data_IF_898062616438
#
_entry.id   IF_898062616438
#
_cell.length_a   1.000
_cell.length_b   1.000
_cell.length_c   1.000
_cell.angle_alpha   90.00
_cell.angle_beta   90.00
_cell.angle_gamma   90.00
#
_symmetry.space_group_name_H-M   'P 1'
#
loop_
_entity.id
_entity.type
_entity.pdbx_description
1 polymer ?
#
# COMPACT_ATOMS: atom_id res chain seq x y z
N UNK A 1 -5.80 5.44 -1.84
CA UNK A 1 -5.62 5.62 -3.51
C UNK A 1 -4.31 4.86 -4.11
N UNK A 2 -3.27 5.54 -3.42
CA UNK A 2 -1.93 4.95 -4.09
C UNK A 2 -1.59 3.32 -3.89
N UNK A 3 -2.43 2.62 -2.79
CA UNK A 3 -1.67 1.41 -2.30
C UNK A 3 -2.75 0.03 -3.12
N UNK A 4 -3.84 0.22 -2.88
CA UNK A 4 -4.88 -1.14 -3.29
C UNK A 4 -5.63 -0.46 -4.16
N UNK A 5 -6.18 -1.23 -5.19
CA UNK A 5 -7.11 -1.25 -5.98
C UNK A 5 -8.35 -0.66 -5.42
N UNK A 6 -9.22 0.26 -6.19
CA UNK A 6 -10.85 0.45 -4.74
C UNK A 6 -11.08 0.60 -4.13
N UNK A 7 -9.54 1.56 -3.37
CA UNK A 7 -9.83 1.88 -1.89
C UNK A 7 -10.27 3.99 -2.32
N UNK A 8 -11.13 4.07 -2.01
CA UNK A 8 -11.53 5.77 -2.11
C UNK A 8 -12.05 6.29 -0.72
N UNK A 9 -11.05 6.67 0.10
CA UNK A 9 -11.33 7.60 1.21
C UNK A 9 -12.90 8.68 1.13
N UNK A 10 -13.40 8.39 2.37
CA UNK A 10 -13.96 9.60 2.13
C UNK A 10 -13.77 10.68 2.75
N UNK A 11 -14.04 11.71 2.45
CA UNK A 11 -13.27 12.95 3.21
C UNK A 11 -14.40 13.72 3.76
N UNK A 12 -14.38 13.28 5.31
CA UNK A 12 -15.52 14.09 6.29
C UNK A 12 -14.75 15.55 6.41
N UNK A 13 -16.22 16.96 6.54
CA UNK A 13 -15.07 18.03 6.72
C UNK A 13 -16.03 19.31 7.56
N UNK A 14 -15.09 20.11 7.85
CA UNK A 14 -16.78 20.99 8.41
C UNK A 14 -15.88 23.10 7.82
N UNK A 15 -14.88 23.38 7.18
CA UNK A 15 -14.21 24.01 6.70
C UNK A 15 -13.84 24.30 5.57
N UNK A 16 -14.37 25.30 4.82
CA UNK A 16 -14.46 25.49 3.08
C UNK A 16 -12.48 25.89 2.61
N UNK A 17 -12.01 25.92 3.96
CA UNK A 17 -10.58 25.84 3.64
C UNK A 17 -9.85 24.47 3.36
N UNK A 18 -10.63 23.33 4.35
CA UNK A 18 -10.19 21.55 4.30
C UNK A 18 -10.57 21.40 2.75
N UNK A 19 -11.82 21.58 2.14
CA UNK A 19 -11.92 21.29 0.75
C UNK A 19 -11.45 21.75 -0.08
N UNK A 20 -10.38 22.76 0.07
CA UNK A 20 -9.84 23.52 -1.10
C UNK A 20 -8.39 22.58 -1.19
N UNK A 21 -8.09 22.35 0.38
CA UNK A 21 -6.85 21.89 0.66
C UNK A 21 -7.06 20.17 0.36
N UNK A 22 -8.26 19.48 0.29
CA UNK A 22 -8.06 18.33 -0.50
C UNK A 22 -8.51 17.90 -1.79
N UNK A 23 -8.98 19.04 -2.28
CA UNK A 23 -8.98 18.66 -4.13
C UNK A 23 -7.36 19.00 -4.23
N UNK A 24 -6.63 20.07 -3.44
CA UNK A 24 -5.18 20.22 -4.07
C UNK A 24 -4.32 19.15 -4.12
N UNK A 25 -4.64 18.31 -3.11
CA UNK A 25 -4.06 17.21 -2.66
C UNK A 25 -4.12 15.89 -3.65
N UNK A 26 -5.30 15.72 -4.31
CA UNK A 26 -5.61 15.24 -5.65
C UNK A 26 -4.49 15.28 -6.50
N UNK A 27 -3.79 16.16 -6.48
CA UNK A 27 -2.53 16.21 -7.40
C UNK A 27 -1.19 15.49 -7.51
N UNK A 28 -1.04 15.25 -5.69
CA UNK A 28 -0.19 14.74 -5.16
C UNK A 28 -0.26 13.19 -5.33
N UNK A 29 1.26 12.66 -6.24
CA UNK A 29 1.67 11.37 -6.36
C UNK A 29 3.00 10.97 -5.51
N UNK A 30 2.47 9.80 -4.52
CA UNK A 30 3.44 9.07 -3.49
C UNK A 30 4.25 8.53 -4.38
N UNK A 31 5.36 8.07 -3.76
CA UNK A 31 6.34 6.99 -4.50
C UNK A 31 6.18 5.89 -3.59
N UNK A 32 7.11 4.84 -4.37
CA UNK A 32 7.09 3.46 -3.17
C UNK A 32 7.85 4.03 -1.88
N UNK A 33 8.68 4.44 -2.41
CA UNK A 33 9.82 4.72 -1.02
C UNK A 33 8.71 5.57 0.20
N UNK A 34 7.72 6.62 -0.19
CA UNK A 34 7.03 7.17 0.33
C UNK A 34 5.84 6.53 1.15
N UNK A 35 5.83 5.26 -0.11
CA UNK A 35 4.66 4.27 0.80
C UNK A 35 4.69 3.71 1.61
N UNK A 36 6.36 2.77 1.84
CA UNK A 36 6.91 2.06 2.62
C UNK A 36 7.09 2.89 3.60
N UNK A 37 7.33 4.26 3.85
CA UNK A 37 7.83 4.98 4.99
C UNK A 37 6.40 5.45 5.77
N UNK A 38 5.17 5.72 5.19
CA UNK A 38 3.68 5.71 5.97
C UNK A 38 3.26 4.36 6.68
N UNK A 39 3.92 3.27 5.62
CA UNK A 39 3.32 1.73 6.55
C UNK A 39 4.09 1.49 7.67
N UNK A 40 5.65 2.03 7.97
CA UNK A 40 6.41 2.02 8.58
C UNK A 40 6.18 3.07 9.53
N UNK A 41 5.59 3.89 9.79
CA UNK A 41 5.26 5.03 10.57
C UNK A 41 5.00 4.24 12.06
N UNK A 42 4.51 3.33 12.05
CA UNK A 42 4.21 2.93 13.79
C UNK A 42 4.46 1.40 13.56
N UNK A 43 4.62 1.09 14.71
CA UNK A 43 4.65 -0.52 14.88
C UNK A 43 3.75 -1.39 14.98
N UNK A 44 2.89 -2.12 13.68
CA UNK A 44 1.85 -2.81 13.62
C UNK A 44 2.37 -4.07 13.96
N UNK A 45 1.71 -5.16 15.12
CA UNK A 45 1.91 -6.57 14.62
C UNK A 45 0.90 -6.92 14.24
N UNK A 46 1.34 -7.47 13.50
CA UNK A 46 0.11 -8.43 12.46
C UNK A 46 -0.28 -9.97 13.49
N UNK A 47 0.41 -10.15 14.23
CA UNK A 47 -0.11 -11.50 14.94
C UNK A 47 0.34 -12.62 14.62
N UNK A 48 -0.44 -13.80 15.15
CA UNK A 48 -0.49 -15.21 14.57
C UNK A 48 -1.75 -15.24 13.07
N UNK A 49 -1.49 -15.89 11.82
CA UNK A 49 -0.53 -16.75 11.81
C UNK A 49 0.84 -16.00 11.10
N UNK A 50 0.26 -14.90 10.44
CA UNK A 50 1.31 -13.76 9.82
C UNK A 50 2.42 -13.62 10.00
N UNK A 51 2.81 -13.47 11.27
CA UNK A 51 4.17 -13.51 12.01
C UNK A 51 4.86 -14.68 12.31
N UNK A 52 4.32 -15.95 11.97
CA UNK A 52 5.12 -17.17 11.82
C UNK A 52 5.26 -17.31 10.49
N UNK A 53 4.62 -17.06 9.40
CA UNK A 53 4.58 -17.26 8.15
C UNK A 53 5.58 -16.06 7.43
N UNK A 54 5.46 -15.40 7.52
CA UNK A 54 6.43 -14.07 7.03
C UNK A 54 7.17 -14.05 8.10
N UNK A 55 7.57 -13.84 9.32
CA UNK A 55 8.75 -13.49 10.39
C UNK A 55 8.53 -12.25 10.51
N UNK A 56 10.40 -11.80 9.93
CA UNK A 56 11.05 -10.52 9.84
C UNK A 56 10.33 -10.27 8.91
N UNK A 57 10.28 -10.67 7.77
CA UNK A 57 9.91 -10.35 6.14
C UNK A 57 8.63 -9.99 5.59
N UNK A 58 7.45 -9.43 6.81
CA UNK A 58 6.18 -9.00 6.87
C UNK A 58 6.26 -7.92 5.92
N UNK A 59 5.62 -7.64 4.30
CA UNK A 59 5.50 -6.35 3.64
C UNK A 59 3.99 -6.40 3.11
N UNK A 60 3.38 -5.27 3.33
CA UNK A 60 2.21 -5.35 2.57
C UNK A 60 1.87 -6.31 1.46
N UNK A 61 2.90 -5.82 0.77
CA UNK A 61 2.91 -6.79 -0.84
C UNK A 61 3.46 -7.71 -0.93
N UNK A 62 3.90 -8.46 0.19
CA UNK A 62 4.24 -9.72 0.34
C UNK A 62 3.46 -11.17 -0.15
N UNK A 63 4.09 -11.57 -1.22
CA UNK A 63 2.81 -12.63 -2.05
C UNK A 63 3.42 -14.45 -1.46
N UNK A 64 2.78 -15.58 -2.16
CA UNK A 64 2.76 -16.45 -1.53
C UNK A 64 4.67 -16.87 -2.17
N UNK A 65 5.35 -16.40 -3.02
CA UNK A 65 6.72 -16.34 -2.88
C UNK A 65 7.57 -16.00 -2.05
N UNK A 66 7.05 -14.93 -1.39
CA UNK A 66 7.71 -14.57 -0.15
C UNK A 66 7.86 -15.07 1.09
N UNK A 67 7.23 -16.39 1.10
CA UNK A 67 7.15 -17.19 1.98
C UNK A 67 8.37 -17.99 2.33
N UNK A 68 9.25 -17.55 3.19
CA UNK A 68 10.46 -18.22 3.58
C UNK A 68 10.45 -19.90 3.32
N UNK A 69 9.47 -20.73 3.94
CA UNK A 69 9.47 -21.94 3.84
C UNK A 69 8.92 -22.29 2.17
N UNK A 70 8.32 -21.46 1.62
CA UNK A 70 7.62 -21.71 0.19
C UNK A 70 9.05 -21.87 -0.82
N UNK A 71 9.97 -20.57 -0.62
CA UNK A 71 11.37 -20.38 -1.21
C UNK A 71 12.05 -21.40 -1.27
N UNK A 72 12.31 -22.15 -0.01
CA UNK A 72 13.04 -23.47 -0.29
C UNK A 72 12.90 -24.64 -0.19
N UNK A 73 11.28 -24.63 -0.63
CA UNK A 73 10.36 -26.09 -1.01
C UNK A 73 10.19 -26.40 -2.37
N UNK A 74 9.63 -25.01 -3.39
CA UNK A 74 9.52 -24.76 -4.71
C UNK A 74 9.39 -23.37 -5.33
N UNK A 75 9.77 -23.37 -6.32
CA UNK A 75 9.96 -22.41 -6.78
C UNK A 75 8.26 -21.56 -7.65
N UNK A 76 7.65 -20.44 -6.39
CA UNK A 76 6.12 -20.09 -7.25
C UNK A 76 6.46 -19.26 -7.80
N UNK A 77 5.73 -18.74 -9.07
CA UNK A 77 5.34 -17.95 -9.47
C UNK A 77 4.11 -17.30 -8.93
N UNK A 78 3.84 -16.25 -8.57
CA UNK A 78 2.81 -15.55 -7.62
C UNK A 78 2.44 -14.02 -8.46
N UNK A 79 1.75 -13.85 -8.99
CA UNK A 79 1.26 -12.71 -9.67
C UNK A 79 1.09 -11.72 -8.51
N UNK A 80 2.01 -10.48 -9.00
CA UNK A 80 1.90 -9.07 -8.13
C UNK A 80 0.44 -9.01 -7.95
N UNK A 81 0.48 -8.65 -6.26
CA UNK A 81 -0.57 -7.65 -6.00
C UNK A 81 -1.02 -6.48 -6.81
N UNK A 82 -2.52 -6.61 -7.39
CA UNK A 82 -3.58 -5.61 -8.35
C UNK A 82 -2.96 -4.36 -8.20
N UNK A 83 -2.23 -3.32 -8.74
CA UNK A 83 -1.75 -1.83 -8.79
C UNK A 83 -3.11 -0.93 -8.78
N UNK A 84 -2.76 0.14 -7.75
CA UNK A 84 -3.96 0.97 -7.61
C UNK A 84 -4.02 1.87 -8.83
N UNK A 85 -5.55 2.29 -9.07
CA UNK A 85 -5.49 3.19 -10.90
C UNK A 85 -5.26 4.44 -10.14
N UNK A 86 -3.76 4.91 -11.39
CA UNK A 86 -2.72 5.74 -10.90
C UNK A 86 -3.75 7.33 -11.67
N UNK A 87 -3.58 8.61 -11.20
CA UNK A 87 -4.02 9.58 -11.78
C UNK A 87 -3.81 9.96 -12.88
N UNK A 88 -4.72 10.09 -13.58
CA UNK A 88 -4.42 10.44 -15.24
C UNK A 88 -3.61 12.09 -15.31
N UNK A 89 -2.61 12.66 -15.61
CA UNK A 89 -2.03 13.59 -15.47
C UNK A 89 -2.42 13.74 -16.64
N UNK A 90 -3.08 15.44 -16.60
CA UNK A 90 -2.97 16.49 -17.61
C UNK A 90 -1.84 16.37 -18.42
N UNK A 91 -2.17 15.79 -19.43
CA UNK A 91 -0.83 16.46 -20.69
C UNK A 91 -1.78 17.98 -21.21
N UNK A 92 -1.16 18.81 -20.39
CA UNK A 92 -0.27 20.10 -21.47
C UNK A 92 0.04 19.33 -22.74
#
# INVERSE_FOLDING_TARGET
MHKTPSVFPIVGQRKVEHLKANVEALSVSLSDEDLAEIDNASSFDIGFPMNFIFRDSYTTNSTAADVSLTRVSAHIDAPPNPSPVRPRRHLV
#
